data_IF_836268077161
#
_entry.id   IF_836268077161
#
_cell.length_a   1.000
_cell.length_b   1.000
_cell.length_c   1.000
_cell.angle_alpha   90.00
_cell.angle_beta   90.00
_cell.angle_gamma   90.00
#
_symmetry.space_group_name_H-M   'P 1'
#
loop_
_entity.id
_entity.type
_entity.pdbx_description
1 polymer ?
#
# COMPACT_ATOMS: atom_id res chain seq x y z
N UNK A 1 23.44 -6.67 -4.37
CA UNK A 1 23.53 -5.95 -3.31
C UNK A 1 22.47 -5.86 -2.08
N UNK A 2 22.63 -6.33 -1.00
CA UNK A 2 21.28 -6.72 -0.07
C UNK A 2 20.26 -5.64 0.01
N UNK A 3 18.97 -5.37 0.97
CA UNK A 3 18.32 -4.45 1.25
C UNK A 3 18.80 -3.63 1.84
N UNK A 4 19.89 -3.73 3.07
CA UNK A 4 20.29 -3.21 4.46
C UNK A 4 21.34 -2.63 3.39
N UNK A 5 22.41 -2.97 2.60
CA UNK A 5 23.10 -1.83 1.57
C UNK A 5 22.53 -1.20 0.55
N UNK A 6 21.58 -1.28 -0.01
CA UNK A 6 20.56 -0.51 -0.80
C UNK A 6 20.39 1.14 0.10
N UNK A 7 19.60 0.47 1.40
CA UNK A 7 19.12 1.38 2.00
C UNK A 7 20.59 2.08 2.56
N UNK A 8 21.44 1.79 3.14
CA UNK A 8 22.47 2.47 3.70
C UNK A 8 23.05 3.62 2.20
N UNK A 9 22.94 3.18 1.16
CA UNK A 9 23.18 3.57 0.01
C UNK A 9 22.45 4.50 -0.27
N UNK A 10 21.12 4.50 0.10
CA UNK A 10 19.75 5.46 -0.26
C UNK A 10 20.58 6.71 0.28
N UNK A 11 20.45 6.48 1.91
CA UNK A 11 20.42 7.24 3.26
C UNK A 11 22.01 8.02 2.95
N UNK A 12 22.89 7.78 2.09
CA UNK A 12 24.18 8.47 1.57
C UNK A 12 23.53 9.83 0.85
N UNK A 13 22.90 8.94 -0.03
CA UNK A 13 22.15 9.80 -1.40
C UNK A 13 21.49 10.89 -0.88
N UNK A 14 20.22 10.45 0.37
CA UNK A 14 19.93 11.99 0.69
C UNK A 14 20.91 12.72 1.58
N UNK A 15 21.83 12.72 1.61
CA UNK A 15 22.78 13.20 2.49
C UNK A 15 23.29 14.02 1.76
N UNK A 16 24.00 13.90 0.40
CA UNK A 16 24.57 14.47 -0.47
C UNK A 16 23.31 15.67 -1.28
N UNK A 17 21.99 14.95 -1.32
CA UNK A 17 20.98 16.09 -1.82
C UNK A 17 20.58 17.05 -1.02
N UNK A 18 20.37 16.81 0.07
CA UNK A 18 19.60 17.65 1.64
C UNK A 18 20.74 18.09 2.56
N UNK A 19 21.95 17.76 3.09
CA UNK A 19 22.84 18.36 3.54
C UNK A 19 23.86 17.36 3.18
N UNK A 20 24.60 18.49 1.89
CA UNK A 20 26.33 17.77 1.57
C UNK A 20 27.62 18.26 2.55
N UNK A 21 27.29 19.06 3.09
CA UNK A 21 28.52 19.46 4.32
C UNK A 21 28.03 18.46 5.77
N UNK A 22 27.27 17.41 5.83
CA UNK A 22 27.01 16.49 7.18
C UNK A 22 26.80 15.10 6.51
N UNK A 23 28.05 14.22 6.83
CA UNK A 23 27.37 12.91 7.28
C UNK A 23 26.51 12.15 7.43
N UNK A 24 25.70 11.25 7.00
CA UNK A 24 24.76 10.89 8.01
C UNK A 24 25.86 9.49 8.86
N UNK A 25 25.45 9.50 10.15
CA UNK A 25 25.73 8.88 11.25
C UNK A 25 25.70 7.27 11.25
N UNK A 26 25.60 6.85 11.79
CA UNK A 26 25.72 4.84 12.02
C UNK A 26 24.07 5.38 12.64
N UNK A 27 23.91 5.74 13.82
CA UNK A 27 22.68 6.25 14.82
C UNK A 27 21.33 6.41 13.84
N UNK A 28 21.80 7.43 13.41
CA UNK A 28 20.67 7.53 12.57
C UNK A 28 20.49 6.77 10.98
N UNK A 29 21.25 6.30 10.91
CA UNK A 29 20.60 5.22 9.66
C UNK A 29 19.98 3.89 10.15
N UNK A 30 20.39 3.73 11.69
CA UNK A 30 19.85 2.55 12.41
C UNK A 30 18.21 3.36 12.98
N UNK A 31 18.10 4.55 13.16
CA UNK A 31 16.81 5.03 13.62
C UNK A 31 15.72 5.27 12.72
N UNK A 32 16.32 5.49 11.61
CA UNK A 32 15.62 5.36 9.98
C UNK A 32 15.05 3.66 9.39
N UNK A 33 16.02 3.08 9.79
CA UNK A 33 15.95 1.31 9.33
C UNK A 33 14.82 1.37 10.55
N UNK A 34 14.49 1.37 11.82
CA UNK A 34 14.25 0.64 12.60
C UNK A 34 12.08 2.02 12.76
N UNK A 35 12.17 2.58 12.12
CA UNK A 35 11.38 3.64 12.08
C UNK A 35 10.37 3.02 10.68
N UNK A 36 10.80 2.67 9.73
CA UNK A 36 10.63 2.07 8.34
C UNK A 36 10.81 0.71 8.04
N UNK A 37 10.84 0.09 9.39
CA UNK A 37 11.13 -2.21 9.28
C UNK A 37 10.13 -2.43 8.63
N UNK A 38 8.55 -1.84 8.95
CA UNK A 38 7.06 -2.16 8.36
C UNK A 38 7.04 -2.25 7.18
N UNK A 39 7.85 -1.45 6.06
CA UNK A 39 7.85 -0.88 4.38
C UNK A 39 9.43 -1.87 3.81
N UNK A 40 8.86 -2.22 2.45
CA UNK A 40 9.63 -2.97 1.73
C UNK A 40 10.83 -1.63 1.22
N UNK A 41 12.31 -2.48 0.96
CA UNK A 41 12.87 -1.07 0.25
C UNK A 41 12.84 -0.75 -0.79
N UNK A 42 11.31 -1.16 -1.48
CA UNK A 42 11.01 -0.61 -2.95
C UNK A 42 10.23 0.14 -2.81
N UNK A 43 9.46 0.13 -1.29
CA UNK A 43 8.86 1.69 -0.85
C UNK A 43 9.49 2.78 -0.44
N UNK A 44 10.63 2.50 0.35
CA UNK A 44 11.23 3.24 0.94
C UNK A 44 12.24 4.52 -0.29
N UNK A 45 12.41 3.64 -1.23
CA UNK A 45 13.61 4.12 -2.64
C UNK A 45 12.19 4.80 -2.95
N UNK A 46 10.68 4.14 -3.34
CA UNK A 46 10.20 4.94 -4.35
C UNK A 46 9.87 6.15 -3.83
N UNK A 47 9.48 6.30 -2.18
CA UNK A 47 9.55 6.98 -1.42
C UNK A 47 10.49 8.68 -1.20
N UNK A 48 11.78 8.16 -1.51
CA UNK A 48 12.88 9.19 -1.85
C UNK A 48 12.93 9.54 -2.89
N UNK A 49 12.07 8.93 -3.78
CA UNK A 49 12.24 9.61 -4.85
C UNK A 49 11.13 10.66 -5.40
N UNK A 50 10.28 10.52 -4.80
CA UNK A 50 8.87 11.37 -4.42
C UNK A 50 9.54 12.86 -3.98
N UNK A 51 10.07 12.56 -2.36
CA UNK A 51 10.38 13.69 -1.17
C UNK A 51 11.38 14.22 -2.49
N UNK A 52 12.67 13.70 -2.95
CA UNK A 52 13.68 14.22 -3.96
C UNK A 52 13.33 15.19 -4.05
N UNK A 53 12.25 15.09 -5.43
CA UNK A 53 11.40 15.91 -6.64
C UNK A 53 10.58 16.91 -5.89
N UNK A 54 9.92 17.18 -4.86
CA UNK A 54 8.81 17.75 -4.41
C UNK A 54 8.86 18.22 -2.85
N UNK A 55 9.91 17.73 -2.18
CA UNK A 55 10.07 18.60 -0.93
C UNK A 55 11.11 20.18 -1.40
N UNK A 56 10.26 21.51 -1.06
CA UNK A 56 11.07 22.60 -1.19
C UNK A 56 11.98 23.25 0.01
N UNK A 57 12.18 22.46 1.48
CA UNK A 57 13.04 23.09 2.20
C UNK A 57 14.29 22.22 2.11
N UNK A 58 15.26 22.68 2.30
CA UNK A 58 16.67 21.65 1.82
C UNK A 58 17.13 21.32 3.08
N UNK A 59 16.19 20.76 3.85
CA UNK A 59 16.45 19.85 5.59
C UNK A 59 16.35 18.48 4.85
N UNK A 60 17.34 17.72 6.03
CA UNK A 60 17.13 15.92 6.01
C UNK A 60 15.85 15.29 6.15
N UNK A 61 15.16 14.63 4.82
CA UNK A 61 13.85 14.24 5.40
C UNK A 61 13.83 13.61 6.56
N UNK A 62 12.74 14.15 7.38
CA UNK A 62 12.50 12.59 8.60
C UNK A 62 11.68 11.31 7.96
N UNK A 63 11.67 10.29 9.09
CA UNK A 63 11.11 9.31 8.60
C UNK A 63 9.57 9.12 8.26
N UNK A 64 8.78 10.51 9.37
CA UNK A 64 7.67 10.24 9.20
C UNK A 64 7.01 10.92 7.95
N UNK A 65 8.15 11.67 7.38
CA UNK A 65 7.85 12.03 5.89
C UNK A 65 7.56 10.70 4.56
N UNK A 66 8.63 9.81 4.85
CA UNK A 66 8.44 8.64 4.18
C UNK A 66 7.33 7.61 4.42
N UNK A 67 6.94 8.10 5.32
CA UNK A 67 6.11 7.16 6.11
C UNK A 67 4.60 8.23 5.25
N UNK A 68 4.46 8.72 5.23
CA UNK A 68 3.04 9.95 4.48
C UNK A 68 3.12 9.59 2.99
N UNK A 69 4.35 10.05 2.59
CA UNK A 69 4.58 9.69 1.25
C UNK A 69 4.15 8.08 0.43
N UNK A 70 4.36 7.13 1.20
CA UNK A 70 4.61 5.27 0.92
C UNK A 70 2.53 5.11 1.02
N UNK A 71 2.05 5.58 2.59
CA UNK A 71 0.55 5.83 2.81
C UNK A 71 -0.12 6.80 2.15
N UNK A 72 0.39 7.79 1.45
CA UNK A 72 -0.18 8.74 0.94
C UNK A 72 -0.82 7.34 -0.85
N UNK A 73 0.80 7.46 -1.37
CA UNK A 73 0.74 6.41 -2.41
C UNK A 73 -0.04 5.23 -2.56
N UNK A 74 -0.29 4.31 -1.31
CA UNK A 74 -0.99 3.04 -1.21
C UNK A 74 -2.71 3.76 -1.22
N UNK A 75 -2.98 4.93 -0.55
CA UNK A 75 -4.06 5.40 -0.80
C UNK A 75 -4.82 6.12 -1.85
N UNK A 76 -3.86 6.56 -2.81
CA UNK A 76 -4.07 6.68 -4.31
C UNK A 76 -4.58 5.50 -4.91
N UNK A 77 -3.47 4.49 -4.96
CA UNK A 77 -3.88 3.01 -5.98
C UNK A 77 -5.00 2.69 -5.45
N UNK A 78 -5.44 2.65 -3.84
CA UNK A 78 -6.58 2.33 -3.63
C UNK A 78 -7.87 2.88 -3.71
N UNK A 79 -7.49 3.78 -4.22
CA UNK A 79 -8.87 4.89 -4.97
C UNK A 79 -8.86 4.11 -6.05
N UNK A 80 -8.20 4.51 -6.70
CA UNK A 80 -7.96 4.36 -8.01
C UNK A 80 -8.64 2.88 -8.48
N UNK A 81 -7.91 1.38 -7.82
CA UNK A 81 -8.82 0.45 -7.65
C UNK A 81 -9.81 0.12 -7.18
N UNK A 82 -10.48 0.87 -6.48
CA UNK A 82 -11.54 0.77 -6.10
C UNK A 82 -12.62 1.33 -7.05
N UNK A 83 -12.22 2.29 -7.76
CA UNK A 83 -13.39 3.11 -9.15
C UNK A 83 -13.15 1.96 -9.60
N UNK A 84 -12.15 1.40 -10.32
CA UNK A 84 -11.84 0.46 -11.37
C UNK A 84 -13.02 -1.11 -11.26
N UNK A 85 -12.83 -1.33 -9.99
CA UNK A 85 -13.45 -2.46 -9.29
C UNK A 85 -15.03 -2.00 -9.45
N UNK A 86 -15.42 -0.89 -8.98
CA UNK A 86 -16.81 -0.38 -9.10
C UNK A 86 -17.38 -0.54 -10.35
N UNK A 87 -16.51 0.09 -11.32
CA UNK A 87 -16.96 0.07 -13.05
C UNK A 87 -17.27 -1.11 -13.21
N UNK A 88 -16.62 -2.12 -12.30
CA UNK A 88 -16.47 -3.49 -13.38
C UNK A 88 -18.26 -3.86 -12.84
N UNK A 89 -18.24 -3.83 -11.26
CA UNK A 89 -19.60 -4.21 -10.99
C UNK A 89 -20.88 -3.71 -11.60
N UNK A 90 -21.00 -2.40 -11.79
CA UNK A 90 -22.02 -1.57 -12.86
C UNK A 90 -22.15 -1.85 -14.22
N UNK A 91 -21.10 -2.93 -14.87
CA UNK A 91 -21.03 -3.62 -16.21
C UNK A 91 -21.52 -4.81 -16.02
N UNK A 92 -21.28 -5.39 -14.84
CA UNK A 92 -21.78 -6.90 -14.69
C UNK A 92 -23.08 -6.41 -14.43
N UNK A 93 -23.77 -6.03 -13.73
CA UNK A 93 -24.91 -5.59 -13.15
C UNK A 93 -26.10 -5.45 -14.90
N UNK A 94 -25.48 -4.09 -15.55
CA UNK A 94 -26.17 -4.09 -16.66
C UNK A 94 -26.28 -5.44 -18.02
N UNK A 95 -25.24 -6.08 -17.58
CA UNK A 95 -25.42 -7.21 -18.67
C UNK A 95 -26.39 -8.17 -18.13
N UNK A 96 -27.12 -8.77 -16.86
CA UNK A 96 -27.44 -9.49 -15.98
C UNK A 96 -28.55 -10.61 -16.95
N UNK A 97 -28.34 -11.34 -17.37
CA UNK A 97 -28.82 -12.10 -18.49
C UNK A 97 -28.46 -13.85 -18.09
N UNK A 98 -28.42 -14.80 -18.92
CA UNK A 98 -28.56 -16.27 -18.77
C UNK A 98 -27.15 -16.79 -17.99
N UNK A 99 -25.76 -15.51 -17.61
CA UNK A 99 -24.86 -16.24 -17.27
C UNK A 99 -24.19 -15.21 -15.84
N UNK A 100 -24.00 -15.81 -14.90
CA UNK A 100 -23.58 -15.57 -13.54
C UNK A 100 -22.03 -14.59 -13.62
N UNK A 101 -21.97 -13.65 -13.94
CA UNK A 101 -20.66 -12.99 -14.52
C UNK A 101 -19.73 -12.99 -13.48
N UNK A 102 -18.76 -13.58 -13.30
CA UNK A 102 -17.42 -14.12 -12.62
C UNK A 102 -16.96 -12.53 -12.73
N UNK A 103 -16.25 -11.55 -11.41
CA UNK A 103 -15.07 -10.57 -11.23
C UNK A 103 -13.88 -11.21 -12.05
N UNK A 104 -13.02 -10.33 -12.44
CA UNK A 104 -11.79 -10.66 -13.12
C UNK A 104 -10.91 -10.46 -11.51
N UNK A 105 -11.31 -9.89 -10.12
CA UNK A 105 -10.43 -10.12 -9.01
C UNK A 105 -11.38 -10.60 -8.38
N UNK A 106 -10.58 -11.69 -7.20
CA UNK A 106 -11.69 -12.51 -6.13
C UNK A 106 -11.85 -11.56 -5.40
N UNK A 107 -11.07 -10.55 -5.03
CA UNK A 107 -11.63 -9.25 -3.62
C UNK A 107 -12.53 -8.31 -4.32
N UNK A 108 -13.08 -8.13 -5.99
CA UNK A 108 -14.08 -7.24 -6.37
C UNK A 108 -15.69 -8.57 -5.80
N UNK A 109 -15.66 -9.45 -6.06
CA UNK A 109 -16.37 -10.73 -5.77
C UNK A 109 -16.47 -10.29 -4.14
N UNK A 110 -15.67 -10.57 -3.57
CA UNK A 110 -15.73 -10.38 -2.23
C UNK A 110 -16.61 -9.20 -1.45
N UNK A 111 -15.79 -8.23 -2.14
CA UNK A 111 -16.25 -6.98 -1.74
C UNK A 111 -18.15 -7.06 -2.49
N UNK A 112 -18.30 -7.62 -3.07
CA UNK A 112 -19.77 -7.60 -3.79
C UNK A 112 -20.57 -8.32 -2.42
N UNK A 113 -20.08 -9.21 -1.92
CA UNK A 113 -20.99 -10.17 -1.54
C UNK A 113 -21.37 -10.00 0.34
N UNK A 114 -19.77 -9.19 0.55
CA UNK A 114 -19.72 -8.92 1.65
C UNK A 114 -20.93 -6.75 1.69
N UNK A 115 -20.83 -5.95 0.56
CA UNK A 115 -21.83 -5.06 0.42
C UNK A 115 -23.02 -4.93 0.24
N UNK A 116 -23.03 -5.87 -0.84
CA UNK A 116 -25.09 -6.23 -1.23
C UNK A 116 -25.06 -7.62 -1.07
N UNK A 117 -24.37 -8.53 -0.66
CA UNK A 117 -25.01 -9.60 -0.64
C UNK A 117 -25.16 -10.73 -1.68
N UNK A 118 -23.85 -10.02 -2.88
CA UNK A 118 -23.92 -11.01 -3.93
C UNK A 118 -24.41 -9.91 -5.37
N UNK A 119 -23.83 -10.32 -6.31
CA UNK A 119 -24.04 -9.67 -7.83
C UNK A 119 -25.34 -9.56 -7.91
N UNK A 120 -26.63 -10.31 -7.54
CA UNK A 120 -27.57 -10.39 -8.05
C UNK A 120 -28.70 -9.46 -7.24
N UNK A 121 -28.24 -9.11 -6.26
CA UNK A 121 -29.05 -8.16 -5.05
C UNK A 121 -28.12 -6.84 -5.30
N UNK A 122 -27.16 -6.84 -5.73
CA UNK A 122 -26.74 -5.59 -6.33
C UNK A 122 -27.28 -5.16 -7.28
N UNK A 123 -27.58 -5.66 -8.56
CA UNK A 123 -28.83 -5.27 -9.72
C UNK A 123 -29.89 -5.03 -9.28
N UNK A 124 -30.20 -5.79 -8.56
CA UNK A 124 -31.72 -5.05 -7.71
C UNK A 124 -32.57 -3.41 -7.54
N UNK A 125 -30.94 -2.69 -6.98
CA UNK A 125 -31.36 -1.64 -6.24
C UNK A 125 -30.99 -0.28 -7.52
N UNK A 126 -31.83 0.84 -7.20
CA UNK A 126 -32.25 1.68 -7.62
C UNK A 126 -31.32 2.84 -7.88
N UNK A 127 -30.96 2.93 -8.78
CA UNK A 127 -29.73 4.00 -9.57
C UNK A 127 -29.85 5.00 -8.43
N UNK A 128 -30.90 5.59 -8.07
CA UNK A 128 -30.43 7.01 -7.45
C UNK A 128 -29.78 6.42 -5.94
N UNK A 129 -29.89 5.53 -5.49
CA UNK A 129 -28.42 4.71 -4.14
C UNK A 129 -27.28 5.02 -4.78
N UNK A 130 -26.73 4.86 -6.20
CA UNK A 130 -25.87 4.49 -6.70
C UNK A 130 -24.79 4.97 -5.41
N UNK A 131 -24.70 6.71 -5.54
CA UNK A 131 -23.74 7.49 -4.56
C UNK A 131 -23.38 6.97 -3.40
N UNK A 132 -23.96 6.23 -2.85
CA UNK A 132 -24.38 5.79 -1.60
C UNK A 132 -23.99 4.14 -1.40
N UNK A 133 -24.56 3.53 -2.17
CA UNK A 133 -23.81 1.94 -2.53
C UNK A 133 -22.06 2.31 -3.21
N UNK A 134 -21.95 3.33 -3.97
CA UNK A 134 -20.51 3.22 -4.90
C UNK A 134 -19.40 3.76 -2.73
N UNK A 135 -20.30 4.28 -2.27
CA UNK A 135 -19.22 4.72 -0.82
C UNK A 135 -19.03 3.66 -0.14
N UNK A 136 -19.89 2.85 0.18
CA UNK A 136 -20.19 1.47 0.81
C UNK A 136 -19.48 0.61 0.64
N UNK A 137 -19.01 0.31 -0.67
CA UNK A 137 -18.40 -0.82 -1.59
C UNK A 137 -17.14 -0.27 -1.45
N UNK A 138 -16.65 1.28 -1.80
CA UNK A 138 -15.23 1.97 -1.57
C UNK A 138 -14.41 1.54 -0.45
N UNK A 139 -15.47 1.70 0.92
CA UNK A 139 -15.03 1.00 1.90
C UNK A 139 -15.08 -0.22 2.40
N UNK A 140 -15.41 -0.88 2.18
CA UNK A 140 -15.31 -2.56 2.15
C UNK A 140 -14.20 -3.07 1.34
N UNK A 141 -14.22 -2.78 -0.10
CA UNK A 141 -12.93 -2.73 -1.16
C UNK A 141 -11.60 -2.61 -0.64
N UNK A 142 -11.53 -1.60 0.13
CA UNK A 142 -10.41 -0.49 0.95
C UNK A 142 -10.22 -1.38 1.66
N UNK A 143 -11.26 -1.64 2.44
CA UNK A 143 -10.19 -2.80 4.05
C UNK A 143 -9.80 -4.37 3.49
N UNK A 144 -10.62 -4.87 2.84
CA UNK A 144 -10.37 -5.85 2.02
C UNK A 144 -8.73 -5.69 1.39
N UNK A 145 -8.47 -5.03 0.58
CA UNK A 145 -7.36 -4.84 -0.28
C UNK A 145 -6.05 -4.53 0.71
N UNK A 146 -6.66 -3.43 1.94
CA UNK A 146 -5.13 -3.47 3.19
C UNK A 146 -5.44 -4.85 3.45
N UNK A 147 -6.56 -5.48 4.27
CA UNK A 147 -6.20 -6.80 4.62
C UNK A 147 -5.53 -7.73 3.55
N UNK A 148 -5.14 -8.22 2.24
CA UNK A 148 -4.80 -8.38 1.33
C UNK A 148 -3.61 -8.34 1.77
N UNK A 149 -2.95 -6.75 1.29
CA UNK A 149 -1.90 -6.72 1.44
C UNK A 149 -0.79 -6.81 2.76
N UNK A 150 -1.38 -7.36 4.03
CA UNK A 150 -1.20 -7.51 4.89
C UNK A 150 -0.70 -8.76 5.12
N UNK A 151 -1.93 -9.55 4.83
CA UNK A 151 -1.45 -10.82 5.08
C UNK A 151 -0.33 -11.57 3.87
N UNK A 152 -0.05 -10.99 2.57
CA UNK A 152 1.03 -10.66 1.70
C UNK A 152 2.05 -10.56 2.31
N UNK A 153 2.47 -9.54 3.23
CA UNK A 153 3.52 -9.48 4.19
C UNK A 153 4.14 -10.38 4.93
N UNK A 154 2.75 -10.51 5.63
CA UNK A 154 3.40 -11.94 6.95
C UNK A 154 3.48 -12.98 6.09
N UNK A 155 3.16 -13.92 5.01
CA UNK A 155 3.37 -15.01 4.24
C UNK A 155 4.63 -14.46 3.51
N UNK A 156 5.08 -13.38 3.48
CA UNK A 156 6.39 -12.60 2.53
C UNK A 156 7.61 -12.87 3.98
N UNK A 157 7.22 -13.07 4.93
CA UNK A 157 8.05 -12.98 6.17
C UNK A 157 8.53 -14.72 6.43
N UNK A 158 9.09 -15.15 6.00
CA UNK A 158 9.62 -16.40 6.66
C UNK A 158 9.77 -16.53 8.53
N UNK A 159 9.51 -17.45 9.03
CA UNK A 159 9.40 -17.48 10.83
C UNK A 159 10.89 -18.58 10.86
N UNK A 160 11.72 -17.83 10.21
CA UNK A 160 13.54 -18.19 10.46
C UNK A 160 14.27 -17.44 10.78
N UNK A 161 14.21 -15.80 11.64
CA UNK A 161 14.63 -14.89 11.39
C UNK A 161 14.89 -14.12 13.27
N UNK A 162 13.73 -14.96 13.49
CA UNK A 162 14.06 -14.77 14.94
C UNK A 162 14.68 -15.64 16.23
N UNK A 163 15.84 -16.45 16.08
CA UNK A 163 16.71 -17.67 16.41
C UNK A 163 17.44 -17.77 15.87
N UNK A 164 18.83 -16.96 15.81
CA UNK A 164 20.10 -17.28 16.28
C UNK A 164 20.81 -15.96 16.73
N UNK A 165 20.68 -16.16 17.82
CA UNK A 165 21.37 -14.78 18.99
C UNK A 165 21.52 -15.38 20.35
N UNK A 166 21.78 -16.61 20.53
CA UNK A 166 21.98 -16.85 22.15
C UNK A 166 22.64 -18.41 21.80
N UNK A 167 24.27 -18.12 21.77
CA UNK A 167 25.13 -18.82 22.79
C UNK A 167 26.63 -17.84 22.05
N UNK A 168 26.63 -17.25 23.00
CA UNK A 168 28.56 -17.73 23.48
C UNK A 168 28.84 -18.80 24.22
N UNK A 169 30.00 -19.41 23.47
CA UNK A 169 31.11 -20.06 24.46
C UNK A 169 32.26 -19.54 23.38
#
# INVERSE_FOLDING_TARGET
>A
MTDKQRFAKLMVILAEIFTPDKTVSKEKIEVYHESLRRFTINDIEQAAKRIINTKTFHAFPLPAEFISVIEEGANSDSEIKGLEAWSEICRHASVMGYFEPTCSDPLIQHAVDMAFGGLRKFGEHSPDQDPANRKHFLNVYKRLLTREKERRLEEGVTPGQLAEGDNEE
#
